data_IF_399988542921
#
_entry.id   IF_399988542921
#
_cell.length_a   1.000
_cell.length_b   1.000
_cell.length_c   1.000
_cell.angle_alpha   90.00
_cell.angle_beta   90.00
_cell.angle_gamma   90.00
#
_symmetry.space_group_name_H-M   'P 1'
#
loop_
_entity.id
_entity.type
_entity.pdbx_description
1 polymer ?
#
# COMPACT_ATOMS: atom_id res chain seq x y z
N UNK A 1 -1.87 -22.73 -94.10
CA UNK A 1 -2.86 -21.91 -93.69
C UNK A 1 -2.11 -22.83 -92.44
N UNK A 2 -1.66 -21.63 -91.48
CA UNK A 2 -2.46 -21.13 -90.37
C UNK A 2 -2.68 -22.37 -89.16
N UNK A 3 -1.83 -22.47 -88.26
CA UNK A 3 -1.82 -20.93 -87.08
C UNK A 3 -0.74 -21.45 -86.37
N UNK A 4 -0.48 -20.55 -85.74
CA UNK A 4 0.73 -20.47 -84.15
C UNK A 4 -0.37 -20.02 -83.08
N UNK A 5 -0.31 -20.65 -82.02
CA UNK A 5 -0.77 -19.55 -80.84
C UNK A 5 0.84 -20.14 -79.51
N UNK A 6 1.04 -19.10 -79.54
CA UNK A 6 2.20 -19.09 -78.28
C UNK A 6 1.40 -18.84 -77.45
N UNK A 7 1.53 -19.81 -76.30
CA UNK A 7 1.35 -19.30 -74.52
C UNK A 7 1.73 -18.31 -73.89
N UNK A 8 0.80 -16.84 -73.73
CA UNK A 8 1.42 -16.24 -72.89
C UNK A 8 1.65 -16.20 -71.69
N UNK A 9 2.96 -15.80 -70.85
CA UNK A 9 3.24 -16.13 -69.58
C UNK A 9 2.30 -15.60 -68.61
N UNK A 10 1.55 -15.36 -67.90
CA UNK A 10 0.81 -14.52 -67.21
C UNK A 10 1.83 -13.79 -65.71
N UNK A 11 2.53 -12.77 -66.36
CA UNK A 11 3.31 -11.78 -64.94
C UNK A 11 2.21 -12.22 -63.44
N UNK A 12 2.24 -12.85 -62.26
CA UNK A 12 2.05 -12.74 -61.03
C UNK A 12 2.50 -11.68 -60.29
N UNK A 13 1.50 -10.80 -59.92
CA UNK A 13 1.54 -9.72 -59.10
C UNK A 13 1.98 -10.01 -57.87
N UNK A 14 2.80 -9.49 -56.82
CA UNK A 14 3.69 -10.01 -55.93
C UNK A 14 2.48 -9.24 -54.77
N UNK A 15 1.80 -9.21 -54.12
CA UNK A 15 1.07 -8.38 -52.65
C UNK A 15 1.95 -8.40 -51.39
N UNK A 16 2.09 -7.10 -50.93
CA UNK A 16 2.89 -6.73 -49.80
C UNK A 16 2.67 -7.62 -48.73
N UNK A 17 3.48 -8.31 -48.04
CA UNK A 17 3.87 -8.34 -46.64
C UNK A 17 3.63 -7.74 -45.82
N UNK A 18 2.59 -7.71 -44.24
CA UNK A 18 3.07 -6.72 -43.50
C UNK A 18 3.93 -7.11 -42.87
N UNK A 19 4.34 -6.06 -42.07
CA UNK A 19 5.42 -6.11 -41.27
C UNK A 19 5.49 -6.56 -39.80
N UNK A 20 5.87 -7.52 -39.60
CA UNK A 20 6.02 -7.60 -37.99
C UNK A 20 6.35 -6.71 -37.20
N UNK A 21 5.40 -6.86 -35.90
CA UNK A 21 5.63 -5.68 -35.17
C UNK A 21 6.20 -6.46 -33.92
N UNK A 22 7.75 -6.06 -33.47
CA UNK A 22 8.05 -6.70 -32.06
C UNK A 22 7.53 -6.64 -31.08
N UNK A 23 7.18 -7.80 -30.64
CA UNK A 23 6.30 -7.62 -29.10
C UNK A 23 7.21 -6.98 -28.19
N UNK A 24 6.97 -5.75 -27.38
CA UNK A 24 7.33 -5.55 -26.41
C UNK A 24 6.92 -6.02 -25.33
N UNK A 25 8.39 -6.82 -24.85
CA UNK A 25 8.66 -7.14 -23.32
C UNK A 25 8.20 -6.47 -21.90
N UNK A 26 7.15 -6.54 -22.02
CA UNK A 26 6.71 -6.23 -20.39
C UNK A 26 7.72 -6.27 -19.34
N UNK A 27 8.62 -5.00 -19.13
CA UNK A 27 9.39 -4.97 -18.10
C UNK A 27 8.64 -6.09 -16.45
N UNK A 28 9.22 -6.75 -15.75
CA UNK A 28 9.01 -7.08 -14.87
C UNK A 28 9.90 -6.13 -13.76
N UNK A 29 9.15 -4.83 -13.19
CA UNK A 29 9.75 -4.05 -12.44
C UNK A 29 10.13 -4.68 -10.71
N UNK A 30 11.38 -4.95 -10.98
CA UNK A 30 12.47 -5.81 -10.39
C UNK A 30 12.54 -3.91 -9.29
N UNK A 31 12.80 -3.69 -8.11
CA UNK A 31 13.25 -2.81 -7.58
C UNK A 31 14.76 -2.57 -8.20
N UNK A 32 15.22 -1.35 -8.74
CA UNK A 32 16.04 -0.99 -9.38
C UNK A 32 16.78 -1.43 -8.04
N UNK A 33 18.55 -1.35 -8.61
CA UNK A 33 19.44 -1.37 -7.50
C UNK A 33 19.79 -0.70 -6.65
N UNK A 34 19.44 0.96 -7.90
CA UNK A 34 19.62 2.48 -7.54
C UNK A 34 18.64 2.68 -5.79
N UNK A 35 17.59 1.93 -5.92
CA UNK A 35 16.61 2.44 -5.03
C UNK A 35 17.15 1.17 -3.50
N UNK A 36 17.20 0.21 -3.91
CA UNK A 36 18.07 -0.28 -2.43
C UNK A 36 19.12 0.09 -1.93
N UNK A 37 20.25 0.59 -2.92
CA UNK A 37 21.31 1.08 -2.44
C UNK A 37 20.57 3.00 -1.93
N UNK A 38 19.77 3.30 -1.95
CA UNK A 38 19.23 4.37 -1.36
C UNK A 38 18.91 4.69 0.01
N UNK A 39 18.11 2.93 -0.09
CA UNK A 39 17.77 2.72 1.44
C UNK A 39 18.71 2.32 1.89
N UNK A 40 20.05 1.72 1.34
CA UNK A 40 20.51 1.02 2.62
C UNK A 40 22.24 2.73 2.54
N UNK A 41 22.21 3.52 2.38
CA UNK A 41 22.78 4.66 2.45
C UNK A 41 21.74 5.61 3.32
N UNK A 42 20.03 5.34 3.08
CA UNK A 42 19.06 6.11 4.15
C UNK A 42 19.59 5.30 5.97
N UNK A 43 19.13 4.53 5.62
CA UNK A 43 19.55 3.39 6.63
C UNK A 43 20.98 3.52 7.62
N UNK A 44 22.35 3.32 6.80
CA UNK A 44 23.17 4.61 7.00
C UNK A 44 23.19 6.04 8.06
N UNK A 45 22.22 6.48 7.12
CA UNK A 45 22.31 8.10 7.76
C UNK A 45 21.79 8.02 9.08
N UNK A 46 20.60 6.92 9.26
CA UNK A 46 20.18 6.85 10.65
C UNK A 46 21.30 6.30 11.50
N UNK A 47 21.82 5.16 11.35
CA UNK A 47 23.10 4.78 12.19
C UNK A 47 24.04 5.61 12.30
N UNK A 48 24.88 6.35 11.87
CA UNK A 48 25.35 7.81 11.89
C UNK A 48 24.71 8.98 12.99
N UNK A 49 23.47 9.49 12.46
CA UNK A 49 22.82 10.37 13.31
C UNK A 49 22.46 9.63 14.86
N UNK A 50 22.66 8.30 14.96
CA UNK A 50 22.49 7.17 16.64
C UNK A 50 24.06 7.63 16.87
N UNK A 51 25.16 7.24 16.13
CA UNK A 51 26.71 7.49 16.32
C UNK A 51 26.76 9.19 17.15
N UNK A 52 26.19 10.05 16.12
CA UNK A 52 26.69 11.78 16.80
C UNK A 52 25.72 12.23 17.91
N UNK A 53 24.87 11.18 18.76
CA UNK A 53 23.99 11.58 19.76
C UNK A 53 25.03 11.78 20.79
N UNK A 54 26.19 11.37 20.80
CA UNK A 54 27.26 11.34 22.21
C UNK A 54 27.46 12.87 23.08
N UNK A 55 26.95 13.94 22.17
CA UNK A 55 26.78 15.08 22.41
C UNK A 55 25.93 16.33 22.90
N UNK A 56 24.62 15.68 22.65
CA UNK A 56 23.01 16.51 22.19
C UNK A 56 21.85 16.23 23.17
N UNK A 57 21.95 15.43 24.17
CA UNK A 57 20.84 14.84 24.72
C UNK A 57 19.81 16.01 25.19
N UNK A 58 19.94 17.63 25.32
CA UNK A 58 19.36 18.19 25.32
C UNK A 58 18.16 18.76 24.43
N UNK A 59 19.10 19.34 23.34
CA UNK A 59 17.35 19.36 21.92
C UNK A 59 16.72 18.12 21.98
N UNK A 60 16.70 17.19 21.68
CA UNK A 60 16.37 15.86 21.32
C UNK A 60 14.89 15.95 22.14
N UNK A 61 15.59 16.41 23.79
CA UNK A 61 13.76 16.30 24.12
C UNK A 61 12.76 17.63 24.44
N UNK A 62 12.82 18.24 23.93
CA UNK A 62 12.57 20.09 23.60
C UNK A 62 11.60 19.49 21.85
N UNK A 63 12.45 19.43 21.21
CA UNK A 63 11.71 19.14 19.50
C UNK A 63 10.91 17.42 19.85
N UNK A 64 10.78 16.45 20.66
CA UNK A 64 10.38 15.19 20.55
C UNK A 64 9.04 16.06 21.16
N UNK A 65 8.98 16.88 22.04
CA UNK A 65 7.68 17.17 23.28
C UNK A 65 7.01 18.21 22.09
N UNK A 66 7.93 18.86 21.81
CA UNK A 66 6.96 19.68 20.51
C UNK A 66 6.41 18.89 19.18
N UNK A 67 6.82 17.66 18.83
CA UNK A 67 5.81 17.03 18.18
C UNK A 67 4.91 16.18 18.54
N UNK A 68 5.26 15.73 19.40
CA UNK A 68 3.97 15.35 20.55
C UNK A 68 2.68 16.25 20.92
N UNK A 69 2.59 17.66 20.61
CA UNK A 69 1.78 18.52 20.35
C UNK A 69 1.32 18.39 19.24
N UNK A 70 -0.47 18.74 19.40
CA UNK A 70 -1.10 18.28 17.57
C UNK A 70 -1.42 19.62 17.77
N UNK A 71 -0.67 18.90 15.68
CA UNK A 71 -1.06 20.36 15.29
C UNK A 71 -2.80 20.98 14.61
N UNK A 72 -2.63 22.11 14.12
CA UNK A 72 -3.76 23.15 13.83
C UNK A 72 -4.13 22.16 13.07
N UNK A 73 -6.25 21.54 13.41
CA UNK A 73 -6.63 21.01 12.35
C UNK A 73 -7.05 19.40 13.14
N UNK A 74 -5.99 18.99 13.55
CA UNK A 74 -5.51 17.52 14.05
C UNK A 74 -6.60 16.95 14.70
N UNK A 75 -7.12 18.05 16.07
CA UNK A 75 -7.12 17.56 16.89
C UNK A 75 -8.65 16.67 16.95
N UNK A 76 -9.17 17.01 16.40
CA UNK A 76 -11.09 15.94 16.07
C UNK A 76 -10.20 14.19 15.80
N UNK A 77 -9.05 14.51 14.84
CA UNK A 77 -8.71 13.01 13.93
C UNK A 77 -8.04 12.46 15.15
N UNK A 78 -7.03 12.93 15.88
CA UNK A 78 -6.46 12.56 17.56
C UNK A 78 -7.53 12.23 18.18
N UNK A 79 -8.74 13.05 19.04
CA UNK A 79 -9.35 12.21 19.50
C UNK A 79 -10.43 10.95 19.27
N UNK A 80 -10.20 10.62 17.75
CA UNK A 80 -10.92 9.61 17.22
C UNK A 80 -10.40 8.70 17.03
N UNK A 81 -8.75 8.61 16.52
CA UNK A 81 -7.98 8.06 16.97
C UNK A 81 -7.55 7.03 18.57
N UNK A 82 -7.52 8.22 19.84
CA UNK A 82 -7.22 7.90 21.10
C UNK A 82 -8.65 7.51 21.53
N UNK A 83 -10.18 7.49 21.30
CA UNK A 83 -10.96 6.66 21.60
C UNK A 83 -11.04 4.84 20.59
N UNK A 84 -10.67 5.10 19.83
CA UNK A 84 -10.31 3.72 19.32
C UNK A 84 -9.16 2.73 19.87
N UNK A 85 -7.90 3.44 20.33
CA UNK A 85 -6.91 3.23 20.99
C UNK A 85 -7.64 2.52 22.55
N UNK A 86 -8.59 3.52 22.74
CA UNK A 86 -8.89 3.06 24.34
C UNK A 86 -9.95 2.03 24.12
N UNK A 87 -10.83 1.49 23.34
CA UNK A 87 -11.86 0.88 22.94
C UNK A 87 -11.17 -0.67 22.67
N UNK A 88 -9.85 -0.48 22.03
CA UNK A 88 -8.64 -1.97 21.61
C UNK A 88 -8.31 -1.95 22.97
N UNK A 89 -7.99 -0.81 23.75
CA UNK A 89 -7.18 -1.65 25.03
C UNK A 89 -8.46 -2.30 26.31
N UNK A 90 -9.54 -1.99 26.49
CA UNK A 90 -10.78 -2.06 27.26
C UNK A 90 -10.82 -3.75 26.19
N UNK A 91 -10.95 -3.71 25.04
CA UNK A 91 -11.38 -5.15 24.31
C UNK A 91 -10.41 -6.37 24.59
N UNK A 92 -9.34 -5.75 24.97
CA UNK A 92 -8.09 -6.67 25.27
C UNK A 92 -8.19 -6.95 27.23
N UNK A 93 -9.04 -6.12 27.54
CA UNK A 93 -9.11 -6.59 29.00
C UNK A 93 -8.23 -5.33 29.67
N UNK A 94 -7.57 -4.96 28.81
CA UNK A 94 -6.37 -4.41 30.19
C UNK A 94 -6.48 -2.91 30.62
N UNK A 95 -6.23 -2.24 31.63
CA UNK A 95 -6.48 -0.77 32.16
C UNK A 95 -4.60 -0.37 31.65
N UNK A 96 -4.79 1.32 31.81
CA UNK A 96 -3.77 2.05 30.89
C UNK A 96 -2.96 1.59 31.79
N UNK A 97 -2.74 1.39 33.32
CA UNK A 97 -1.29 0.94 33.68
C UNK A 97 -0.52 -0.17 33.53
N UNK A 98 -1.40 -1.32 32.67
CA UNK A 98 -0.97 -2.96 32.52
C UNK A 98 -0.66 -2.22 31.52
N UNK A 99 -1.26 -1.75 30.04
CA UNK A 99 -1.28 -1.73 28.72
C UNK A 99 0.11 -0.68 28.96
N UNK A 100 0.57 0.42 29.65
CA UNK A 100 1.51 1.01 29.97
C UNK A 100 2.60 0.40 30.32
N UNK A 101 2.67 -0.42 31.55
CA UNK A 101 3.77 -1.25 31.50
C UNK A 101 4.06 -2.42 30.66
N UNK A 102 2.76 -2.96 30.14
CA UNK A 102 3.32 -3.96 28.64
C UNK A 102 4.25 -3.69 27.46
N UNK A 103 4.18 -2.22 27.02
CA UNK A 103 4.77 -1.39 26.45
C UNK A 103 5.95 -0.73 26.99
N UNK A 104 6.18 -1.15 27.95
CA UNK A 104 7.55 -0.52 28.80
C UNK A 104 7.28 1.20 28.66
N UNK A 105 6.39 1.33 29.12
CA UNK A 105 6.19 3.02 29.19
C UNK A 105 6.94 3.56 30.43
N UNK A 106 7.69 4.64 30.42
CA UNK A 106 8.33 5.20 31.85
C UNK A 106 6.58 5.95 32.57
N UNK A 107 6.17 7.10 31.73
CA UNK A 107 5.24 7.04 32.98
C UNK A 107 3.22 6.77 32.09
N UNK A 108 2.78 5.78 32.28
CA UNK A 108 1.32 5.39 31.86
C UNK A 108 0.37 6.38 31.72
N UNK A 109 0.43 7.77 32.53
CA UNK A 109 -0.18 8.82 32.38
C UNK A 109 -0.36 9.42 30.67
N UNK A 110 0.62 9.30 30.21
CA UNK A 110 1.03 10.22 29.08
C UNK A 110 -0.13 8.83 27.93
N UNK A 111 -0.32 7.53 28.41
CA UNK A 111 -1.92 6.65 27.31
C UNK A 111 -3.12 7.56 27.63
N UNK A 112 -3.34 8.53 29.14
CA UNK A 112 -4.59 8.69 29.00
C UNK A 112 -4.51 10.39 28.37
N UNK A 113 -3.86 10.89 28.15
CA UNK A 113 -3.60 11.55 26.97
C UNK A 113 -3.95 11.72 25.74
N UNK A 114 -3.08 10.37 25.40
CA UNK A 114 -3.19 9.93 24.05
C UNK A 114 -4.82 9.64 23.78
N UNK A 115 -4.94 8.62 24.82
CA UNK A 115 -6.71 8.02 24.59
C UNK A 115 -7.59 9.31 24.64
N UNK A 116 -7.62 10.72 24.83
CA UNK A 116 -8.21 11.87 24.60
C UNK A 116 -7.62 12.69 23.79
N UNK A 117 -6.79 12.05 22.75
CA UNK A 117 -6.26 12.93 21.74
C UNK A 117 -5.76 14.22 21.72
N UNK A 118 -5.30 14.44 23.19
CA UNK A 118 -4.47 15.39 23.84
C UNK A 118 -3.07 15.53 23.19
N UNK A 119 -2.45 14.66 23.51
CA UNK A 119 -0.96 13.98 23.06
C UNK A 119 -0.93 13.16 21.54
N UNK A 120 0.21 13.55 20.81
CA UNK A 120 0.44 12.45 19.31
C UNK A 120 1.65 11.40 20.55
N UNK A 121 1.11 10.40 19.24
CA UNK A 121 2.36 9.14 19.76
C UNK A 121 3.46 9.00 18.70
N UNK A 122 4.80 9.12 19.22
CA UNK A 122 5.50 8.58 18.71
C UNK A 122 5.70 7.26 18.17
N UNK A 123 6.51 7.26 17.02
CA UNK A 123 6.15 6.18 16.15
C UNK A 123 6.82 4.48 16.45
N UNK A 124 7.70 4.69 17.57
CA UNK A 124 8.42 3.51 18.52
C UNK A 124 7.05 3.04 19.65
N UNK A 125 6.27 3.71 19.92
CA UNK A 125 5.62 3.29 21.47
C UNK A 125 4.44 2.78 19.86
N UNK A 126 3.59 3.28 18.64
CA UNK A 126 3.06 2.39 18.16
C UNK A 126 3.87 1.68 17.80
N UNK A 127 4.54 1.25 17.27
CA UNK A 127 5.34 0.00 17.62
C UNK A 127 4.90 -1.13 18.63
N UNK A 128 5.01 -0.60 19.41
CA UNK A 128 4.67 -1.50 20.90
C UNK A 128 3.87 -1.44 21.17
N UNK A 129 2.52 -0.87 20.85
CA UNK A 129 0.95 -1.23 21.33
C UNK A 129 1.05 -1.99 20.23
N UNK A 130 1.90 -2.21 18.58
CA UNK A 130 1.25 -2.84 17.84
C UNK A 130 1.17 -4.28 18.41
N UNK A 131 2.56 -4.81 19.22
CA UNK A 131 3.09 -6.22 19.78
C UNK A 131 2.08 -6.44 20.85
N UNK A 132 1.03 -5.39 21.25
CA UNK A 132 0.25 -5.71 22.40
C UNK A 132 -0.97 -5.85 22.04
N UNK A 133 -1.75 -5.25 21.49
CA UNK A 133 -3.01 -4.40 21.23
C UNK A 133 -3.81 -4.97 19.54
N UNK A 134 -2.28 -5.10 18.60
CA UNK A 134 -2.22 -5.78 17.21
C UNK A 134 -2.15 -6.82 16.86
N UNK A 135 -2.59 -7.76 18.02
CA UNK A 135 -2.25 -9.33 18.25
C UNK A 135 -3.18 -9.80 16.69
N UNK A 136 -4.34 -9.51 16.33
CA UNK A 136 -5.04 -9.88 14.86
C UNK A 136 -4.92 -9.02 13.77
N UNK A 137 -3.98 -7.95 13.45
CA UNK A 137 -3.64 -7.50 12.57
C UNK A 137 -2.44 -6.16 12.84
N UNK A 138 -1.70 -6.40 13.23
CA UNK A 138 -0.08 -5.35 13.56
C UNK A 138 0.41 -4.30 12.72
N UNK A 139 0.33 -5.18 11.50
CA UNK A 139 0.61 -3.82 9.94
C UNK A 139 -0.36 -3.03 9.65
N UNK A 140 -1.73 -2.94 9.71
CA UNK A 140 -2.66 -2.10 9.37
C UNK A 140 -2.90 -1.12 10.91
N UNK A 141 -2.88 -1.68 11.54
CA UNK A 141 -2.60 -1.01 13.14
C UNK A 141 -2.09 -0.18 13.22
N UNK A 142 -0.52 -0.33 12.83
CA UNK A 142 0.72 0.72 12.85
C UNK A 142 0.76 1.80 11.89
N UNK A 143 0.01 1.51 10.40
CA UNK A 143 0.09 2.02 9.57
C UNK A 143 -1.00 3.14 9.40
N UNK A 144 -2.47 2.57 10.09
CA UNK A 144 -3.26 3.43 10.85
C UNK A 144 -2.93 4.52 11.62
N UNK A 145 -2.03 4.55 13.06
CA UNK A 145 -1.50 5.15 13.85
C UNK A 145 -0.65 6.29 13.28
N UNK A 146 -0.06 6.04 12.48
CA UNK A 146 1.24 6.68 12.00
C UNK A 146 0.78 7.48 11.07
N UNK A 147 -0.30 7.51 10.17
CA UNK A 147 -1.16 8.15 9.33
C UNK A 147 -1.50 9.31 10.11
N UNK A 148 -1.86 8.88 11.30
CA UNK A 148 -2.74 10.04 11.88
C UNK A 148 -2.30 11.07 13.00
N UNK A 149 -0.92 9.90 13.88
CA UNK A 149 -0.18 10.77 14.88
C UNK A 149 1.20 11.36 14.29
N UNK A 150 1.47 10.94 13.33
CA UNK A 150 2.65 10.74 12.52
C UNK A 150 2.99 11.40 11.23
N UNK A 151 2.22 12.34 10.20
CA UNK A 151 1.93 12.19 9.03
C UNK A 151 3.08 12.27 8.04
N UNK A 152 4.25 13.13 8.57
CA UNK A 152 5.29 13.42 7.97
C UNK A 152 6.04 12.15 7.94
N UNK A 153 6.16 11.26 9.14
CA UNK A 153 6.90 9.69 8.96
C UNK A 153 5.78 8.99 7.81
N UNK A 154 4.44 8.92 7.73
CA UNK A 154 4.03 8.60 6.82
C UNK A 154 4.17 8.79 5.43
N UNK A 155 4.09 10.07 5.32
CA UNK A 155 4.86 10.72 3.89
C UNK A 155 6.01 10.07 3.53
N UNK A 156 7.16 9.50 4.16
CA UNK A 156 7.88 9.37 4.31
C UNK A 156 8.17 8.06 3.76
N UNK A 157 6.84 7.17 4.51
CA UNK A 157 6.91 5.98 4.35
C UNK A 157 6.16 5.50 2.92
N UNK A 158 5.20 6.64 2.58
CA UNK A 158 4.21 6.20 0.83
C UNK A 158 5.35 6.32 -0.15
N UNK A 159 6.17 7.66 -0.33
CA UNK A 159 7.37 7.64 -0.61
C UNK A 159 8.51 6.82 -1.04
N UNK A 160 8.61 5.88 0.11
CA UNK A 160 9.57 4.24 0.10
C UNK A 160 8.13 3.73 -0.69
N UNK A 161 6.93 3.44 -0.66
CA UNK A 161 6.07 2.66 -1.74
C UNK A 161 5.43 1.72 -0.97
N UNK A 162 6.20 1.73 0.58
CA UNK A 162 4.47 0.86 1.63
C UNK A 162 3.47 1.26 1.73
N UNK A 163 2.61 2.63 1.17
CA UNK A 163 1.77 2.60 0.98
C UNK A 163 0.37 2.01 0.28
N UNK A 164 2.14 1.45 -1.68
CA UNK A 164 1.32 0.76 -2.66
C UNK A 164 1.55 -1.03 -2.21
N UNK A 165 2.43 -1.32 -1.39
CA UNK A 165 2.47 -2.60 -1.04
C UNK A 165 1.00 -2.93 -0.36
N UNK A 166 0.98 -1.98 1.17
CA UNK A 166 -0.27 -2.20 2.02
C UNK A 166 -1.47 -2.32 1.18
N UNK A 167 -1.73 -1.38 0.15
CA UNK A 167 -2.78 -1.96 -0.71
C UNK A 167 -2.95 -2.73 -1.43
N UNK A 168 -2.32 -3.30 -1.72
CA UNK A 168 -1.82 -4.64 -2.93
C UNK A 168 -2.03 -5.51 -1.77
N UNK A 169 -1.72 -6.11 -0.34
CA UNK A 169 -1.75 -7.05 0.68
C UNK A 169 -3.27 -6.91 1.12
N UNK A 170 -3.94 -5.58 1.39
CA UNK A 170 -5.20 -5.17 1.82
C UNK A 170 -6.13 -5.78 0.80
N UNK A 171 -6.03 -6.11 -0.61
CA UNK A 171 -6.56 -6.70 -1.55
C UNK A 171 -6.72 -7.86 -1.18
N UNK A 172 -5.89 -8.23 -1.71
CA UNK A 172 -4.90 -9.86 -1.42
C UNK A 172 -6.21 -10.55 -0.63
N UNK A 173 -6.10 -10.03 0.89
CA UNK A 173 -6.74 -10.40 1.74
C UNK A 173 -8.70 -10.22 1.39
N UNK A 174 -8.66 -9.15 0.65
CA UNK A 174 -10.30 -9.28 0.90
C UNK A 174 -10.73 -10.74 -0.34
N UNK A 175 -9.94 -10.75 -1.22
CA UNK A 175 -9.84 -11.94 -2.40
C UNK A 175 -9.94 -13.20 -1.31
N UNK A 176 -8.85 -13.42 0.10
CA UNK A 176 -8.71 -14.69 0.49
C UNK A 176 -9.83 -14.81 1.44
N UNK A 177 -10.59 -13.97 2.03
CA UNK A 177 -11.40 -13.49 3.11
C UNK A 177 -12.54 -13.85 2.13
N UNK A 178 -12.82 -14.08 1.28
CA UNK A 178 -14.31 -14.77 0.23
C UNK A 178 -14.02 -15.95 0.19
N UNK A 179 -13.08 -16.48 0.39
CA UNK A 179 -12.69 -18.41 0.54
C UNK A 179 -12.83 -18.52 1.75
N UNK A 180 -12.48 -17.71 2.68
CA UNK A 180 -12.58 -18.32 4.17
C UNK A 180 -13.97 -17.96 4.89
N UNK A 181 -14.34 -17.14 4.30
CA UNK A 181 -16.12 -17.32 4.73
C UNK A 181 -17.34 -18.18 3.99
N UNK A 182 -16.42 -19.32 3.24
CA UNK A 182 -17.55 -19.97 3.00
C UNK A 182 -16.72 -21.42 3.39
N UNK A 183 -17.56 -22.02 3.87
CA UNK A 183 -17.37 -23.27 5.14
C UNK A 183 -17.29 -24.51 3.84
N UNK A 184 -18.35 -24.57 2.79
CA UNK A 184 -18.84 -25.27 2.26
C UNK A 184 -17.49 -25.72 1.11
N UNK A 185 -16.58 -24.05 0.69
CA UNK A 185 -15.62 -24.40 -0.04
C UNK A 185 -14.52 -25.18 0.48
N UNK A 186 -14.40 -25.23 1.91
CA UNK A 186 -13.40 -25.93 2.28
C UNK A 186 -13.69 -27.50 2.61
N UNK A 187 -14.42 -27.86 2.09
CA UNK A 187 -14.96 -29.38 2.25
C UNK A 187 -15.06 -30.00 0.69
N UNK A 188 -14.67 -29.14 -0.13
CA UNK A 188 -14.64 -29.88 -1.93
C UNK A 188 -13.71 -30.79 -1.69
N UNK A 189 -13.84 -31.52 -2.73
CA UNK A 189 -13.18 -32.32 -3.04
C UNK A 189 -11.93 -31.57 -3.85
N UNK A 190 -11.03 -32.30 -4.23
CA UNK A 190 -9.84 -31.38 -4.83
C UNK A 190 -10.10 -31.30 -6.52
N UNK A 191 -10.77 -32.20 -6.88
CA UNK A 191 -11.58 -32.34 -8.58
C UNK A 191 -12.55 -31.35 -8.54
N UNK A 192 -13.63 -30.46 -7.80
CA UNK A 192 -14.37 -29.31 -7.18
C UNK A 192 -13.83 -28.40 -7.10
N UNK A 193 -12.94 -28.21 -6.22
CA UNK A 193 -11.46 -26.82 -6.13
C UNK A 193 -11.16 -26.63 -7.33
N UNK A 194 -10.58 -27.81 -8.14
CA UNK A 194 -9.90 -27.50 -9.30
C UNK A 194 -11.15 -26.49 -10.32
N UNK A 195 -12.47 -27.26 -9.96
CA UNK A 195 -13.09 -26.52 -11.16
C UNK A 195 -13.84 -25.18 -11.30
N UNK A 196 -14.31 -25.11 -9.32
CA UNK A 196 -13.94 -23.93 -9.17
C UNK A 196 -13.15 -22.70 -9.06
N UNK A 197 -11.86 -22.98 -9.21
CA UNK A 197 -10.84 -22.21 -9.20
C UNK A 197 -10.64 -21.70 -11.14
N UNK A 198 -10.94 -22.33 -11.72
CA UNK A 198 -10.69 -22.39 -13.20
C UNK A 198 -12.04 -21.46 -13.60
N UNK A 199 -13.07 -21.47 -12.55
CA UNK A 199 -14.31 -20.38 -13.17
C UNK A 199 -13.89 -19.08 -12.26
N UNK A 200 -13.56 -19.19 -11.38
CA UNK A 200 -12.70 -18.41 -10.46
C UNK A 200 -12.37 -17.25 -11.55
N UNK A 201 -11.03 -17.92 -11.69
CA UNK A 201 -9.71 -17.34 -12.93
C UNK A 201 -10.89 -16.73 -14.07
N UNK A 202 -11.78 -17.47 -14.52
CA UNK A 202 -12.41 -16.79 -16.00
C UNK A 202 -13.44 -15.85 -15.43
N UNK A 203 -13.86 -15.80 -14.38
CA UNK A 203 -14.95 -14.82 -13.65
C UNK A 203 -14.01 -13.45 -13.51
N UNK A 204 -13.00 -13.77 -13.00
CA UNK A 204 -12.09 -12.33 -12.68
C UNK A 204 -11.61 -11.91 -14.16
N UNK A 205 -10.74 -12.71 -14.76
CA UNK A 205 -10.18 -11.87 -16.01
C UNK A 205 -11.12 -11.14 -17.24
N UNK A 206 -13.14 -12.35 -16.92
CA UNK A 206 -14.13 -11.36 -17.38
C UNK A 206 -14.29 -9.87 -16.88
N UNK A 207 -14.38 -10.19 -15.62
CA UNK A 207 -14.62 -8.48 -14.60
C UNK A 207 -13.78 -6.93 -14.79
N UNK A 208 -12.10 -7.69 -15.50
CA UNK A 208 -10.93 -7.08 -15.20
C UNK A 208 -11.28 -6.23 -17.09
N UNK A 209 -11.61 -7.44 -17.61
CA UNK A 209 -11.96 -7.04 -19.25
C UNK A 209 -13.40 -5.92 -19.58
N UNK A 210 -14.35 -5.95 -18.41
CA UNK A 210 -15.34 -5.23 -18.52
C UNK A 210 -15.19 -3.44 -18.05
N UNK A 211 -14.53 -3.79 -16.87
CA UNK A 211 -14.15 -2.30 -15.99
C UNK A 211 -12.60 -1.62 -17.05
N UNK A 212 -12.39 -2.44 -17.96
CA UNK A 212 -11.26 -1.98 -18.78
C UNK A 212 -11.56 -0.89 -19.88
N UNK A 213 -12.93 -1.96 -20.64
CA UNK A 213 -13.95 -0.92 -21.70
C UNK A 213 -14.33 -0.25 -20.80
N UNK A 214 -14.89 0.03 -19.95
CA UNK A 214 -15.98 1.17 -19.24
C UNK A 214 -15.47 2.00 -19.41
N UNK A 215 -13.35 2.82 -18.92
CA UNK A 215 -13.11 3.39 -19.13
C UNK A 215 -12.44 4.47 -20.29
N UNK A 216 -13.42 5.08 -21.32
CA UNK A 216 -13.13 5.39 -22.38
C UNK A 216 -13.30 6.89 -22.22
N UNK A 217 -11.61 7.26 -22.61
CA UNK A 217 -11.34 8.39 -22.15
C UNK A 217 -11.96 9.41 -22.38
N UNK A 218 -12.00 10.82 -21.79
CA UNK A 218 -13.26 11.57 -21.81
C UNK A 218 -12.48 12.76 -23.02
N UNK A 219 -12.93 12.83 -23.67
CA UNK A 219 -12.29 13.37 -24.94
C UNK A 219 -12.13 15.20 -24.54
N UNK A 220 -10.96 15.38 -24.71
CA UNK A 220 -10.19 16.86 -23.72
C UNK A 220 -11.05 18.00 -24.57
N UNK A 221 -11.87 19.58 -24.16
CA UNK A 221 -12.33 20.15 -25.13
C UNK A 221 -11.82 21.11 -25.75
N UNK A 222 -12.14 21.04 -26.75
CA UNK A 222 -11.80 21.82 -28.09
C UNK A 222 -10.76 23.58 -27.12
N UNK A 223 -9.41 23.36 -27.97
CA UNK A 223 -8.81 24.96 -27.60
C UNK A 223 -8.99 25.64 -27.70
N UNK A 224 -8.92 26.47 -26.80
CA UNK A 224 -9.61 28.10 -26.95
C UNK A 224 -9.27 28.83 -27.96
N UNK A 225 -9.86 29.64 -28.51
CA UNK A 225 -9.77 30.40 -30.18
C UNK A 225 -8.24 31.41 -29.60
N UNK A 226 -7.09 31.50 -29.98
CA UNK A 226 -6.15 32.72 -29.91
C UNK A 226 -6.53 33.98 -29.99
N UNK A 227 -6.08 34.25 -28.66
CA UNK A 227 -6.11 36.14 -28.95
C UNK A 227 -5.92 36.81 -30.43
N UNK A 228 -6.37 37.90 -30.40
CA UNK A 228 -6.48 39.00 -31.71
C UNK A 228 -5.05 40.04 -31.45
#
# INVERSE_FOLDING_TARGET
>A
MAETVAGRKKKVEALPRPRTKKAERTTEDKPSESTLLALARQVRGWADSVLGIAGAAADVSFNVAKSMLPKPGQKAALEKAGSVLRGMREAAGLSVAELGQAIDLKDPSLLELVEHGKVALPFEIILRLASVLGRNDPIPFVMKLTRTYNPDIWQTLENLGIGRLMLQVGREREIVNIYRANDAARRLSDEDFAAILDFTRKAFDMALAFRSQGRKPRASPPPAPAPE
#
